data_IF_515358738094
#
_entry.id   IF_515358738094
#
_cell.length_a   1.000
_cell.length_b   1.000
_cell.length_c   1.000
_cell.angle_alpha   90.00
_cell.angle_beta   90.00
_cell.angle_gamma   90.00
#
_symmetry.space_group_name_H-M   'P 1'
#
loop_
_entity.id
_entity.type
_entity.pdbx_description
1 polymer ?
#
# COMPACT_ATOMS: atom_id res chain seq x y z
N UNK A 1 -4.07 29.43 -20.32
CA UNK A 1 -3.83 30.62 -19.64
C UNK A 1 -4.70 31.46 -19.29
N UNK A 2 -4.72 31.26 -18.21
CA UNK A 2 -6.15 32.32 -17.38
C UNK A 2 -5.66 33.38 -17.37
N UNK A 3 -6.69 34.45 -17.82
CA UNK A 3 -5.95 35.91 -17.91
C UNK A 3 -5.99 36.40 -16.55
N UNK A 4 -5.29 36.81 -15.65
CA UNK A 4 -4.99 37.55 -14.20
C UNK A 4 -5.62 38.70 -14.36
N UNK A 5 -6.66 39.46 -14.50
CA UNK A 5 -7.25 41.08 -14.30
C UNK A 5 -6.97 41.43 -13.12
N UNK A 6 -6.16 42.03 -12.77
CA UNK A 6 -5.56 43.05 -11.77
C UNK A 6 -6.44 44.04 -11.64
N UNK A 7 -6.79 44.41 -10.18
CA UNK A 7 -7.72 45.47 -9.94
C UNK A 7 -6.79 46.73 -9.32
N UNK A 8 -7.72 47.92 -9.46
CA UNK A 8 -7.04 48.93 -8.14
C UNK A 8 -7.82 49.33 -6.80
N UNK A 9 -7.63 49.24 -6.12
CA UNK A 9 -7.91 49.90 -5.30
C UNK A 9 -7.38 51.01 -4.25
N UNK A 10 -8.37 51.80 -3.90
CA UNK A 10 -7.73 53.09 -3.21
C UNK A 10 -7.56 52.64 -1.83
N UNK A 11 -6.49 52.86 -1.06
CA UNK A 11 -6.51 52.70 0.47
C UNK A 11 -6.97 54.54 1.35
N UNK A 12 -7.14 54.22 2.27
CA UNK A 12 -7.46 55.09 3.44
C UNK A 12 -6.76 55.97 2.97
N UNK A 13 -4.99 56.34 2.73
CA UNK A 13 -4.38 57.36 2.65
C UNK A 13 -4.90 58.02 1.08
N UNK A 14 -5.06 57.55 0.29
CA UNK A 14 -5.87 58.03 -1.40
C UNK A 14 -4.51 56.95 -2.13
N UNK A 15 -3.84 56.28 -2.06
CA UNK A 15 -2.69 55.46 -2.44
C UNK A 15 -3.68 54.28 -2.81
N UNK A 16 -3.08 54.70 -4.70
CA UNK A 16 -4.00 53.59 -5.50
C UNK A 16 -3.34 52.29 -5.31
N UNK A 17 -2.84 51.05 -5.29
CA UNK A 17 -2.47 49.78 -4.82
C UNK A 17 -3.21 49.07 -6.24
N UNK A 18 -2.60 48.17 -6.71
CA UNK A 18 -2.70 47.12 -7.68
C UNK A 18 -2.96 45.76 -7.01
N UNK A 19 -3.90 45.57 -6.85
CA UNK A 19 -4.27 43.82 -6.11
C UNK A 19 -4.44 43.05 -7.16
N UNK A 20 -4.70 41.39 -6.79
CA UNK A 20 -4.79 40.35 -7.39
C UNK A 20 -6.00 40.27 -6.53
N UNK A 21 -7.74 40.22 -7.33
CA UNK A 21 -9.01 39.63 -6.21
C UNK A 21 -8.69 38.21 -5.18
N UNK A 22 -8.83 38.21 -4.51
CA UNK A 22 -8.74 37.35 -3.54
C UNK A 22 -10.17 36.25 -3.94
N UNK A 23 -9.75 35.01 -4.62
CA UNK A 23 -10.53 33.96 -5.06
C UNK A 23 -10.92 33.22 -3.86
N UNK A 24 -12.22 32.87 -3.59
CA UNK A 24 -12.45 32.15 -2.62
C UNK A 24 -11.84 30.18 -3.66
N UNK A 25 -11.40 29.90 -2.65
CA UNK A 25 -11.21 28.27 -3.07
C UNK A 25 -11.80 27.22 -4.19
N UNK A 26 -13.53 27.51 -3.91
CA UNK A 26 -14.38 27.18 -4.58
C UNK A 26 -14.89 28.05 -6.36
N UNK A 27 -14.04 28.68 -6.35
CA UNK A 27 -13.95 29.31 -8.02
C UNK A 27 -12.52 29.01 -8.84
N UNK A 28 -11.87 27.85 -7.95
CA UNK A 28 -10.67 27.82 -8.68
C UNK A 28 -11.01 26.13 -9.25
N UNK A 29 -11.55 26.56 -11.09
CA UNK A 29 -12.37 25.00 -11.88
C UNK A 29 -11.38 24.14 -11.51
N UNK A 30 -11.26 23.35 -10.79
CA UNK A 30 -11.12 21.76 -10.80
C UNK A 30 -10.06 21.75 -9.70
N UNK A 31 -9.85 22.61 -8.83
CA UNK A 31 -9.25 22.48 -7.77
C UNK A 31 -10.01 21.31 -7.13
N UNK A 32 -10.98 21.48 -6.51
CA UNK A 32 -11.72 20.42 -5.65
C UNK A 32 -11.73 18.76 -6.31
N UNK A 33 -11.33 18.73 -7.59
CA UNK A 33 -11.08 17.62 -8.76
C UNK A 33 -10.40 17.14 -7.83
N UNK A 34 -8.29 18.28 -8.21
CA UNK A 34 -7.26 17.82 -7.79
C UNK A 34 -7.37 17.66 -6.25
N UNK A 35 -7.80 18.74 -5.38
CA UNK A 35 -7.71 18.06 -4.10
C UNK A 35 -8.57 16.55 -3.66
N UNK A 36 -8.86 16.33 -4.12
CA UNK A 36 -10.66 14.77 -3.97
C UNK A 36 -9.34 13.64 -4.48
N UNK A 37 -8.12 13.78 -4.72
CA UNK A 37 -7.32 12.59 -5.47
C UNK A 37 -8.01 11.80 -6.74
N UNK A 38 -8.60 12.57 -6.94
CA UNK A 38 -9.41 11.97 -8.49
C UNK A 38 -8.76 12.31 -9.27
N UNK A 39 -7.35 13.22 -9.68
CA UNK A 39 -6.53 13.53 -10.52
C UNK A 39 -5.44 12.49 -11.42
N UNK A 40 -6.24 12.00 -12.29
CA UNK A 40 -5.62 10.87 -13.05
C UNK A 40 -3.86 11.47 -12.97
N UNK A 41 -3.07 10.55 -12.82
CA UNK A 41 -1.29 10.79 -13.34
C UNK A 41 -1.41 11.60 -14.75
N UNK A 42 -0.84 12.97 -15.03
CA UNK A 42 -0.72 13.56 -15.90
C UNK A 42 0.71 12.56 -16.80
N UNK A 43 0.36 11.75 -17.49
CA UNK A 43 1.68 11.71 -18.68
C UNK A 43 2.61 12.91 -18.52
N UNK A 44 3.87 12.41 -18.95
CA UNK A 44 4.86 13.88 -19.30
C UNK A 44 4.86 13.85 -20.57
N UNK A 45 3.98 12.81 -21.47
CA UNK A 45 3.84 13.67 -23.11
C UNK A 45 2.11 14.04 -22.98
N UNK A 46 1.52 14.54 -21.86
CA UNK A 46 0.62 15.18 -21.70
C UNK A 46 -0.47 14.25 -22.37
N UNK A 47 -0.83 12.68 -22.10
CA UNK A 47 -1.54 12.01 -22.46
C UNK A 47 -2.25 11.42 -20.81
N UNK A 48 -3.32 11.14 -20.54
CA UNK A 48 -3.99 11.19 -19.65
C UNK A 48 -4.81 10.04 -19.66
N UNK A 49 -4.67 8.90 -18.86
CA UNK A 49 -5.17 7.20 -18.72
C UNK A 49 -5.12 6.66 -17.64
N UNK A 50 -5.77 5.53 -17.81
CA UNK A 50 -5.39 4.56 -16.06
C UNK A 50 -4.32 3.99 -16.58
N UNK A 51 -3.20 4.10 -15.52
CA UNK A 51 -1.72 2.73 -15.64
C UNK A 51 -2.24 1.83 -14.82
N UNK A 52 -2.15 0.56 -15.85
CA UNK A 52 -2.12 -0.44 -15.32
C UNK A 52 -0.83 -1.40 -14.78
N UNK A 53 -0.78 -1.28 -13.74
CA UNK A 53 0.20 -1.89 -12.99
C UNK A 53 0.32 -3.35 -12.81
N UNK A 54 0.63 -4.22 -13.33
CA UNK A 54 1.34 -5.65 -12.94
C UNK A 54 2.33 -5.91 -11.76
N UNK A 55 1.98 -7.58 -11.22
CA UNK A 55 2.75 -7.84 -10.00
C UNK A 55 4.85 -7.70 -10.80
N UNK A 56 4.41 -7.84 -11.94
CA UNK A 56 6.07 -7.51 -12.59
C UNK A 56 6.06 -6.61 -12.72
N UNK A 57 5.69 -4.80 -12.81
CA UNK A 57 6.60 -4.40 -13.19
C UNK A 57 6.62 -3.29 -11.37
N UNK A 58 6.70 -4.26 -10.55
CA UNK A 58 6.75 -3.87 -9.15
C UNK A 58 8.10 -4.94 -8.49
N UNK A 59 8.29 -5.90 -9.29
CA UNK A 59 9.30 -7.22 -8.99
C UNK A 59 8.59 -7.97 -8.03
N UNK A 60 7.04 -8.06 -8.11
CA UNK A 60 6.64 -8.40 -6.75
C UNK A 60 7.04 -10.46 -7.60
N UNK A 61 6.43 -11.18 -6.28
CA UNK A 61 6.88 -12.34 -6.39
C UNK A 61 5.43 -13.09 -7.40
N UNK A 62 5.06 -13.90 -8.37
CA UNK A 62 4.40 -14.81 -8.69
C UNK A 62 3.62 -15.33 -7.89
N UNK A 63 4.05 -15.77 -6.86
CA UNK A 63 2.68 -16.77 -5.71
C UNK A 63 2.24 -15.55 -4.68
N UNK A 64 2.90 -14.34 -4.78
CA UNK A 64 2.42 -13.34 -4.15
C UNK A 64 3.04 -13.48 -2.55
N UNK A 65 4.01 -14.31 -2.23
CA UNK A 65 4.43 -14.70 -0.74
C UNK A 65 5.26 -13.35 -0.92
N UNK A 66 5.33 -12.14 -0.05
CA UNK A 66 6.30 -11.17 0.37
C UNK A 66 6.86 -11.85 1.79
N UNK A 67 7.39 -12.66 1.61
CA UNK A 67 8.77 -12.78 3.20
C UNK A 67 10.51 -12.66 2.76
N UNK A 68 10.58 -12.46 3.46
CA UNK A 68 12.04 -12.34 4.01
C UNK A 68 12.95 -13.38 3.05
N UNK A 69 13.70 -13.38 2.49
CA UNK A 69 15.21 -14.43 2.17
C UNK A 69 15.38 -15.45 3.31
N UNK A 70 15.09 -15.15 4.67
CA UNK A 70 15.94 -16.14 5.42
C UNK A 70 14.85 -16.68 5.95
N UNK A 71 13.73 -15.64 5.83
CA UNK A 71 12.09 -16.92 6.26
C UNK A 71 11.97 -18.06 5.43
N UNK A 72 12.14 -17.78 3.92
CA UNK A 72 12.48 -18.75 2.89
C UNK A 72 13.24 -20.18 2.76
N UNK A 73 14.22 -19.24 3.49
CA UNK A 73 15.72 -20.75 3.69
C UNK A 73 15.28 -21.23 4.77
N UNK A 74 14.56 -20.83 5.70
CA UNK A 74 13.98 -21.72 7.06
C UNK A 74 12.75 -22.33 6.46
N UNK A 75 12.14 -22.04 5.94
CA UNK A 75 11.54 -23.21 5.70
C UNK A 75 11.35 -24.29 4.19
N UNK A 76 12.34 -23.53 3.32
CA UNK A 76 13.43 -25.11 2.49
C UNK A 76 13.82 -25.90 3.22
N UNK A 77 14.39 -25.49 4.68
CA UNK A 77 14.93 -26.41 5.58
C UNK A 77 14.35 -27.31 6.27
N UNK A 78 12.81 -26.64 6.84
CA UNK A 78 11.76 -27.44 7.50
C UNK A 78 11.27 -28.68 6.20
N UNK A 79 11.05 -27.87 5.04
CA UNK A 79 11.05 -29.36 4.11
C UNK A 79 11.66 -30.28 4.02
N UNK A 80 13.08 -29.53 3.96
CA UNK A 80 14.12 -30.76 3.70
C UNK A 80 14.26 -32.03 4.90
N UNK A 81 13.96 -31.54 5.84
CA UNK A 81 13.75 -32.12 7.38
C UNK A 81 12.77 -32.58 7.60
N UNK A 82 11.39 -32.70 7.62
CA UNK A 82 10.30 -33.08 6.79
C UNK A 82 10.52 -34.85 6.01
N UNK A 83 10.76 -34.05 4.75
CA UNK A 83 11.12 -35.17 4.07
C UNK A 83 12.25 -36.37 3.91
N UNK A 84 13.10 -35.88 5.37
CA UNK A 84 14.09 -36.78 5.81
C UNK A 84 13.80 -37.41 6.92
N UNK A 85 12.70 -37.23 7.41
CA UNK A 85 11.92 -37.43 8.52
C UNK A 85 12.82 -37.04 10.17
N UNK A 86 13.94 -35.98 9.76
CA UNK A 86 13.99 -35.48 10.79
C UNK A 86 13.37 -34.70 12.14
N UNK A 87 12.10 -34.31 10.84
CA UNK A 87 11.14 -33.60 12.02
C UNK A 87 10.13 -34.75 13.11
N UNK A 88 11.04 -34.65 14.06
CA UNK A 88 10.51 -36.06 15.16
C UNK A 88 9.20 -36.62 15.10
N UNK A 89 9.01 -37.86 14.67
CA UNK A 89 7.83 -38.53 15.27
C UNK A 89 7.46 -37.74 16.76
N UNK A 90 6.22 -37.56 17.11
CA UNK A 90 6.02 -36.91 18.80
C UNK A 90 6.70 -38.06 19.99
N UNK A 91 7.58 -37.89 19.91
CA UNK A 91 8.26 -38.54 21.37
C UNK A 91 7.30 -38.64 22.51
N UNK A 92 5.84 -38.40 22.39
CA UNK A 92 5.14 -38.19 23.44
C UNK A 92 4.94 -40.10 23.49
N UNK A 93 6.19 -40.53 24.40
CA UNK A 93 5.21 -42.13 24.50
C UNK A 93 4.57 -41.83 26.00
N UNK A 94 3.20 -41.76 25.57
CA UNK A 94 2.06 -42.46 26.68
C UNK A 94 2.25 -43.03 27.43
N UNK A 95 3.32 -43.17 28.51
CA UNK A 95 2.84 -44.14 29.61
C UNK A 95 1.57 -44.77 29.79
N UNK A 96 1.94 -46.01 29.44
CA UNK A 96 0.27 -46.97 29.63
C UNK A 96 -0.16 -46.93 31.60
N UNK A 97 -0.95 -45.92 31.90
CA UNK A 97 -1.40 -46.01 32.96
C UNK A 97 -1.51 -47.07 34.03
N UNK A 98 -0.74 -47.51 34.80
CA UNK A 98 -1.10 -48.49 35.67
C UNK A 98 -2.58 -49.10 36.01
N UNK A 99 -3.84 -49.48 35.24
CA UNK A 99 -5.11 -49.57 35.87
C UNK A 99 -5.88 -50.28 34.59
N UNK A 100 -5.48 -50.43 33.37
CA UNK A 100 -5.88 -50.49 32.06
C UNK A 100 -6.02 -52.29 32.36
N UNK A 101 -5.73 -53.03 32.81
CA UNK A 101 -5.42 -54.54 32.93
C UNK A 101 -6.79 -55.04 33.59
N UNK A 102 -7.90 -54.69 34.10
CA UNK A 102 -8.64 -55.38 34.78
C UNK A 102 -9.84 -55.07 34.56
N UNK A 103 -10.00 -54.22 33.04
CA UNK A 103 -11.81 -54.45 32.16
C UNK A 103 -11.95 -55.38 31.49
N UNK A 104 -10.68 -56.26 31.23
CA UNK A 104 -11.46 -57.33 30.10
C UNK A 104 -10.86 -59.00 30.90
N UNK A 105 -11.36 -58.81 31.85
CA UNK A 105 -11.26 -60.16 32.60
C UNK A 105 -12.65 -61.17 32.87
#
# INVERSE_FOLDING_TARGET
>A
MVDAKRMMETDENGIKRQFFPITHFSAILGLSEIMNGQAKVLSVNGKTGAVIITRADLDLPSDGIMISQQEYDKMLKIIADYDAGELGGSSVEFEKVKGDEELNA
#
